data_IF_554120447183
#
_entry.id   IF_554120447183
#
_cell.length_a   1.000
_cell.length_b   1.000
_cell.length_c   1.000
_cell.angle_alpha   90.00
_cell.angle_beta   90.00
_cell.angle_gamma   90.00
#
_symmetry.space_group_name_H-M   'P 1'
#
loop_
_entity.id
_entity.type
_entity.pdbx_description
1 polymer ?
#
# COMPACT_ATOMS: atom_id res chain seq x y z
N UNK A 1 24.67 46.06 -22.30
CA UNK A 1 23.51 46.31 -23.06
C UNK A 1 23.33 45.76 -24.44
N UNK A 2 22.81 44.66 -24.80
CA UNK A 2 21.46 43.59 -23.95
C UNK A 2 21.28 42.29 -23.77
N UNK A 3 21.13 41.46 -23.31
CA UNK A 3 19.72 41.11 -23.44
C UNK A 3 19.60 39.99 -22.30
N UNK A 4 18.94 39.88 -21.13
CA UNK A 4 18.67 38.78 -20.20
C UNK A 4 17.77 38.05 -20.42
N UNK A 5 17.75 37.53 -21.28
CA UNK A 5 16.47 36.47 -21.94
C UNK A 5 16.59 35.39 -21.17
N UNK A 6 15.52 35.57 -20.17
CA UNK A 6 14.66 34.91 -19.48
C UNK A 6 14.14 33.23 -20.19
N UNK A 7 14.99 32.00 -19.20
CA UNK A 7 14.30 30.90 -19.64
C UNK A 7 13.60 30.59 -18.16
N UNK A 8 12.29 31.02 -17.87
CA UNK A 8 11.60 30.56 -16.68
C UNK A 8 10.25 30.83 -17.20
N UNK A 9 9.55 29.91 -18.24
CA UNK A 9 8.27 29.91 -18.45
C UNK A 9 8.30 28.01 -18.50
N UNK A 10 8.15 27.57 -17.09
CA UNK A 10 7.28 26.06 -17.16
C UNK A 10 5.94 26.60 -16.88
N UNK A 11 4.53 26.04 -18.09
CA UNK A 11 3.33 26.88 -18.32
C UNK A 11 2.64 26.23 -17.12
N UNK A 12 1.70 26.98 -16.42
CA UNK A 12 0.80 26.98 -15.13
C UNK A 12 0.69 25.94 -15.25
N UNK A 13 0.53 24.99 -14.33
CA UNK A 13 -1.01 23.75 -13.60
C UNK A 13 -1.83 23.22 -14.78
N UNK A 14 -1.44 22.42 -16.09
CA UNK A 14 -2.54 21.66 -16.40
C UNK A 14 -3.81 20.95 -15.74
N UNK A 15 -4.73 20.87 -15.52
CA UNK A 15 -5.31 19.90 -14.12
C UNK A 15 -5.43 18.31 -14.63
N UNK A 16 -4.96 17.98 -16.25
CA UNK A 16 -5.07 17.09 -16.30
C UNK A 16 -3.68 16.01 -16.18
N UNK A 17 -2.67 17.03 -15.96
CA UNK A 17 -1.81 15.60 -15.42
C UNK A 17 -1.81 15.40 -14.02
N UNK A 18 -2.28 15.74 -13.29
CA UNK A 18 -2.71 15.51 -11.91
C UNK A 18 -3.59 14.31 -11.56
N UNK A 19 -4.47 14.34 -12.61
CA UNK A 19 -5.87 12.95 -12.94
C UNK A 19 -4.95 11.54 -13.01
N UNK A 20 -3.90 11.71 -13.58
CA UNK A 20 -3.60 10.11 -14.45
C UNK A 20 -2.58 9.40 -13.64
N UNK A 21 -2.04 9.58 -12.17
CA UNK A 21 -1.42 9.32 -11.22
C UNK A 21 -2.67 7.90 -10.54
N UNK A 22 -3.46 8.70 -10.31
CA UNK A 22 -4.60 7.81 -9.96
C UNK A 22 -5.21 6.21 -10.62
N UNK A 23 -4.81 6.46 -11.27
CA UNK A 23 -5.10 5.24 -12.68
C UNK A 23 -3.97 4.07 -12.10
N UNK A 24 -2.78 4.89 -11.94
CA UNK A 24 -1.67 4.15 -12.19
C UNK A 24 -1.30 2.62 -10.77
N UNK A 25 -2.27 3.06 -9.47
CA UNK A 25 -1.79 2.50 -8.57
C UNK A 25 -2.68 1.48 -8.19
N UNK A 26 -3.90 2.39 -8.75
CA UNK A 26 -5.47 1.39 -8.77
C UNK A 26 -5.30 -0.21 -9.66
N UNK A 27 -4.24 -0.15 -10.79
CA UNK A 27 -4.02 -0.76 -11.52
C UNK A 27 -3.02 -2.48 -10.82
N UNK A 28 -2.01 -1.54 -9.84
CA UNK A 28 -1.02 -2.33 -9.51
C UNK A 28 -1.80 -3.23 -7.99
N UNK A 29 -2.76 -2.45 -7.10
CA UNK A 29 -3.33 -4.01 -6.20
C UNK A 29 -4.07 -4.25 -6.82
N UNK A 30 -4.87 -4.40 -8.29
CA UNK A 30 -5.76 -5.65 -8.39
C UNK A 30 -4.71 -6.71 -9.17
N UNK A 31 -3.34 -6.42 -9.51
CA UNK A 31 -2.03 -7.64 -9.46
C UNK A 31 -2.36 -8.37 -8.29
N UNK A 32 -2.14 -7.71 -7.36
CA UNK A 32 -1.90 -8.00 -5.60
C UNK A 32 -3.01 -9.02 -5.70
N UNK A 33 -3.89 -8.67 -5.76
CA UNK A 33 -5.32 -9.48 -5.08
C UNK A 33 -5.39 -10.60 -6.13
N UNK A 34 -4.69 -10.66 -8.19
CA UNK A 34 -5.39 -11.27 -8.79
C UNK A 34 -4.06 -12.96 -8.31
N UNK A 35 -2.55 -12.30 -8.19
CA UNK A 35 -2.18 -13.25 -8.12
C UNK A 35 -2.35 -14.42 -6.63
N UNK A 36 -2.97 -13.38 -5.67
CA UNK A 36 -3.44 -14.33 -4.68
C UNK A 36 -4.59 -15.03 -4.81
N UNK A 37 -5.48 -14.75 -6.22
CA UNK A 37 -7.01 -15.95 -6.52
C UNK A 37 -6.08 -16.90 -7.73
N UNK A 38 -4.82 -16.45 -7.98
CA UNK A 38 -4.11 -17.34 -8.81
C UNK A 38 -3.15 -18.85 -8.31
N UNK A 39 -2.47 -18.20 -6.57
CA UNK A 39 -1.97 -19.23 -5.74
C UNK A 39 -3.28 -20.04 -4.84
N UNK A 40 -4.36 -19.35 -4.92
CA UNK A 40 -4.97 -20.20 -4.03
C UNK A 40 -6.19 -21.02 -5.01
N UNK A 41 -6.35 -20.78 -6.21
CA UNK A 41 -7.04 -21.58 -7.35
C UNK A 41 -6.17 -22.78 -7.24
N UNK A 42 -4.57 -22.94 -7.42
CA UNK A 42 -4.00 -23.64 -7.87
C UNK A 42 -3.47 -24.48 -6.83
N UNK A 43 -3.68 -24.11 -5.55
CA UNK A 43 -4.00 -24.81 -4.17
C UNK A 43 -5.80 -25.92 -4.28
N UNK A 44 -6.32 -24.88 -4.65
CA UNK A 44 -7.44 -25.84 -4.81
C UNK A 44 -7.38 -26.93 -5.70
N UNK A 45 -6.60 -26.67 -7.01
CA UNK A 45 -6.25 -27.76 -8.35
C UNK A 45 -5.28 -29.05 -7.26
N UNK A 46 -4.55 -28.83 -6.90
CA UNK A 46 -3.19 -29.76 -6.40
C UNK A 46 -4.27 -30.67 -5.23
N UNK A 47 -4.85 -29.88 -4.42
CA UNK A 47 -5.91 -30.20 -3.07
C UNK A 47 -6.77 -31.15 -3.52
N UNK A 48 -7.49 -30.95 -5.18
CA UNK A 48 -8.59 -31.95 -5.63
C UNK A 48 -7.95 -32.98 -5.98
N UNK A 49 -6.81 -32.98 -6.64
CA UNK A 49 -6.08 -33.62 -7.54
C UNK A 49 -5.53 -34.76 -6.05
N UNK A 50 -4.94 -34.45 -4.97
CA UNK A 50 -4.98 -35.54 -3.99
C UNK A 50 -5.96 -35.52 -3.62
N UNK A 51 -7.58 -35.14 -3.52
CA UNK A 51 -8.31 -35.93 -3.09
C UNK A 51 -9.24 -37.26 -3.63
N UNK A 52 -8.72 -37.05 -5.29
CA UNK A 52 -9.19 -37.61 -6.53
C UNK A 52 -8.11 -38.78 -6.21
N UNK A 53 -7.04 -38.52 -6.03
CA UNK A 53 -6.23 -39.82 -5.49
C UNK A 53 -6.45 -40.80 -4.66
N UNK A 54 -6.90 -40.19 -3.03
CA UNK A 54 -6.97 -40.75 -1.90
C UNK A 54 -8.45 -41.77 -1.77
N UNK A 55 -8.93 -40.73 -3.13
CA UNK A 55 -11.21 -41.58 -2.97
C UNK A 55 -10.38 -42.87 -3.82
N UNK A 56 -9.30 -43.32 -4.96
CA UNK A 56 -8.98 -44.15 -5.21
C UNK A 56 -8.53 -45.34 -4.34
N UNK A 57 -7.97 -45.15 -3.28
CA UNK A 57 -6.98 -46.11 -2.34
C UNK A 57 -7.82 -46.16 -1.04
N UNK A 58 -9.07 -45.65 -1.09
CA UNK A 58 -9.80 -46.45 0.29
C UNK A 58 -9.59 -46.19 1.80
N UNK A 59 -8.91 -44.65 1.89
CA UNK A 59 -8.43 -43.90 3.01
C UNK A 59 -9.36 -42.76 3.51
N UNK A 60 -9.08 -43.27 5.05
CA UNK A 60 -10.37 -42.18 5.83
C UNK A 60 -10.55 -40.88 5.14
N UNK A 61 -12.27 -40.65 4.90
CA UNK A 61 -12.33 -38.98 4.29
C UNK A 61 -12.11 -37.86 5.21
N UNK A 62 -11.92 -38.61 6.46
CA UNK A 62 -11.99 -36.80 7.25
C UNK A 62 -10.55 -36.00 7.07
N UNK A 63 -9.84 -37.02 6.60
CA UNK A 63 -8.01 -36.19 6.88
C UNK A 63 -7.83 -35.69 5.27
N UNK A 64 -8.54 -36.03 3.99
CA UNK A 64 -8.77 -35.19 3.31
C UNK A 64 -9.13 -33.73 3.00
N UNK A 65 -10.34 -33.80 3.72
CA UNK A 65 -11.21 -32.47 4.12
C UNK A 65 -10.57 -31.06 4.55
N UNK A 66 -9.23 -31.99 5.34
CA UNK A 66 -8.91 -30.74 6.40
C UNK A 66 -7.63 -30.56 5.70
N UNK A 67 -6.84 -31.43 5.10
CA UNK A 67 -5.83 -31.33 4.15
C UNK A 67 -5.86 -29.95 2.77
N UNK A 68 -7.21 -30.11 2.20
CA UNK A 68 -7.96 -29.89 1.48
C UNK A 68 -8.45 -27.76 1.94
N UNK A 69 -9.03 -27.77 2.71
CA UNK A 69 -9.17 -26.46 3.73
C UNK A 69 -8.42 -25.92 3.92
N UNK A 70 -7.25 -26.28 4.64
CA UNK A 70 -6.52 -25.54 5.45
C UNK A 70 -5.63 -24.75 4.79
N UNK A 71 -4.40 -24.86 3.31
CA UNK A 71 -4.04 -23.97 3.16
C UNK A 71 -5.07 -22.87 2.04
N UNK A 72 -6.23 -23.12 1.43
CA UNK A 72 -7.45 -22.44 1.30
C UNK A 72 -7.47 -21.04 2.22
N UNK A 73 -7.92 -21.40 3.39
CA UNK A 73 -8.31 -20.97 4.80
C UNK A 73 -6.57 -20.15 5.10
N UNK A 74 -5.88 -20.42 5.17
CA UNK A 74 -4.90 -20.19 4.83
C UNK A 74 -4.20 -18.71 4.64
N UNK A 75 -4.39 -19.37 3.67
CA UNK A 75 -4.20 -17.88 2.13
C UNK A 75 -5.18 -16.93 2.56
N UNK A 76 -6.33 -17.49 2.75
CA UNK A 76 -7.46 -16.69 2.76
C UNK A 76 -7.29 -15.19 4.13
N UNK A 77 -7.22 -16.02 5.28
CA UNK A 77 -6.49 -15.49 6.23
C UNK A 77 -5.49 -14.24 6.06
N UNK A 78 -4.63 -14.75 5.37
CA UNK A 78 -3.29 -13.77 5.20
C UNK A 78 -3.53 -12.52 4.43
N UNK A 79 -4.40 -13.27 3.41
CA UNK A 79 -4.74 -11.66 2.41
C UNK A 79 -5.48 -10.92 3.21
N UNK A 80 -6.48 -11.33 3.77
CA UNK A 80 -7.38 -11.00 4.45
C UNK A 80 -7.33 -9.37 5.76
N UNK A 81 -6.12 -10.49 6.24
CA UNK A 81 -5.24 -9.74 7.72
C UNK A 81 -4.89 -8.13 7.11
N UNK A 82 -4.39 -8.44 5.86
CA UNK A 82 -3.31 -7.09 5.32
C UNK A 82 -4.14 -5.52 5.01
N UNK A 83 -5.22 -6.15 4.55
CA UNK A 83 -7.03 -5.45 4.40
C UNK A 83 -7.24 -5.08 5.98
N UNK A 84 -7.18 -5.90 6.35
CA UNK A 84 -7.73 -5.82 8.07
C UNK A 84 -7.05 -4.19 9.15
N UNK A 85 -5.64 -4.84 8.65
CA UNK A 85 -4.73 -3.69 9.53
C UNK A 85 -4.77 -2.60 8.44
N UNK A 86 -4.58 -2.12 7.40
CA UNK A 86 -4.63 -0.92 6.89
C UNK A 86 -6.57 -0.02 7.45
N UNK A 87 -7.35 -0.56 7.56
CA UNK A 87 -8.95 -0.13 8.41
C UNK A 87 -8.55 0.24 9.60
N UNK A 88 -7.45 -0.78 10.28
CA UNK A 88 -7.35 -0.32 11.82
C UNK A 88 -6.57 0.71 11.84
N UNK A 89 -5.17 0.74 10.89
CA UNK A 89 -4.64 2.24 10.65
C UNK A 89 -5.53 3.26 10.80
N UNK A 90 -5.70 3.10 9.38
CA UNK A 90 -7.36 4.75 9.15
C UNK A 90 -8.56 5.07 10.33
N UNK A 91 -8.34 4.30 11.16
CA UNK A 91 -9.58 4.44 12.49
C UNK A 91 -8.74 5.38 13.16
N UNK A 92 -7.76 5.47 13.61
CA UNK A 92 -6.67 6.19 14.58
C UNK A 92 -7.04 8.10 13.53
N UNK A 93 -7.25 8.84 14.54
CA UNK A 93 -7.37 10.29 13.80
C UNK A 93 -5.46 10.40 13.93
N UNK A 94 -5.55 11.59 12.51
CA UNK A 94 -3.97 11.90 12.43
C UNK A 94 -3.43 12.82 13.66
N UNK A 95 -2.29 12.53 14.03
CA UNK A 95 -1.40 12.92 15.26
C UNK A 95 -0.86 14.70 14.62
N UNK A 96 -1.33 15.71 15.78
CA UNK A 96 -1.31 16.23 15.44
C UNK A 96 0.51 17.02 15.39
N UNK A 97 0.98 16.19 15.99
CA UNK A 97 2.84 16.31 15.75
C UNK A 97 3.17 16.22 14.24
N UNK A 98 2.36 14.87 13.65
CA UNK A 98 2.38 14.63 11.92
C UNK A 98 2.09 15.78 11.50
N UNK A 99 0.93 16.16 11.36
CA UNK A 99 0.86 17.60 10.50
C UNK A 99 1.87 18.65 10.95
N UNK A 100 2.28 18.77 12.08
CA UNK A 100 3.17 20.10 12.68
C UNK A 100 4.26 19.81 11.52
N UNK A 101 4.79 18.77 11.35
CA UNK A 101 6.24 18.89 10.76
C UNK A 101 6.13 18.77 9.05
N UNK A 102 4.85 18.58 8.90
CA UNK A 102 4.48 18.44 7.34
C UNK A 102 4.15 19.86 6.88
N UNK A 103 3.29 21.01 7.85
CA UNK A 103 3.02 22.37 7.58
C UNK A 103 4.50 22.94 7.54
N UNK A 104 5.57 22.33 8.51
CA UNK A 104 6.61 23.05 8.80
C UNK A 104 7.65 22.48 7.45
N UNK A 105 8.14 21.82 7.12
CA UNK A 105 9.09 21.11 6.03
C UNK A 105 8.82 20.62 5.03
N UNK A 106 7.85 20.36 4.85
CA UNK A 106 7.36 19.68 3.47
C UNK A 106 5.69 20.37 2.47
N UNK A 107 7.09 21.32 1.83
CA UNK A 107 6.63 22.43 0.66
C UNK A 107 5.70 21.95 0.25
N UNK A 108 5.91 20.97 -0.42
CA UNK A 108 4.44 20.38 -1.72
C UNK A 108 3.60 20.23 -0.53
N UNK A 109 3.22 19.41 0.94
CA UNK A 109 2.05 19.33 1.42
C UNK A 109 1.60 20.54 1.79
N UNK A 110 1.80 21.77 1.97
CA UNK A 110 1.69 22.92 2.34
C UNK A 110 0.78 23.31 1.10
N UNK A 111 1.40 23.62 -0.08
CA UNK A 111 0.61 23.92 -1.44
C UNK A 111 -0.94 23.19 -2.04
N UNK A 112 -0.81 21.92 -1.26
CA UNK A 112 -1.71 21.13 -1.93
C UNK A 112 -3.42 21.60 -0.92
N UNK A 113 -4.50 21.40 -1.95
CA UNK A 113 -5.37 21.70 -1.66
C UNK A 113 -5.89 21.06 -0.62
N UNK A 114 -7.31 21.24 0.07
CA UNK A 114 -7.82 20.51 1.27
C UNK A 114 -8.15 19.06 0.83
N UNK A 115 -8.20 18.85 0.09
CA UNK A 115 -8.82 17.10 -0.63
C UNK A 115 -7.07 16.24 -0.87
N UNK A 116 -6.55 17.00 -1.71
CA UNK A 116 -5.39 16.37 -1.54
C UNK A 116 -4.35 16.14 -0.36
N UNK A 117 -4.56 17.20 0.43
CA UNK A 117 -4.04 17.26 2.30
C UNK A 117 -4.98 15.69 2.19
N UNK A 118 -6.10 15.69 2.55
CA UNK A 118 -6.50 14.55 3.14
C UNK A 118 -6.20 13.45 2.57
N UNK A 119 -5.89 13.21 1.50
CA UNK A 119 -5.29 11.94 0.39
C UNK A 119 -4.35 11.91 0.86
N UNK A 120 -3.49 12.91 1.12
CA UNK A 120 -2.06 12.50 1.62
C UNK A 120 -1.50 12.09 3.20
N UNK A 121 -2.59 12.75 3.95
CA UNK A 121 -2.62 12.12 5.20
C UNK A 121 -3.07 10.65 5.22
N UNK A 122 -3.73 10.14 4.61
CA UNK A 122 -3.80 8.75 4.90
C UNK A 122 -3.00 8.49 4.07
N UNK A 123 -2.16 8.14 2.58
CA UNK A 123 -1.16 8.20 2.40
C UNK A 123 -0.07 7.45 3.44
N UNK A 124 0.72 8.67 4.10
CA UNK A 124 1.34 8.89 4.95
C UNK A 124 1.02 7.89 6.13
N UNK A 125 -0.33 7.77 6.52
CA UNK A 125 -0.52 7.13 8.05
C UNK A 125 -0.48 5.62 7.13
N UNK A 126 -0.96 5.40 6.05
CA UNK A 126 -0.98 3.71 6.00
C UNK A 126 0.65 3.78 5.74
N UNK A 127 1.59 4.30 4.93
CA UNK A 127 2.87 4.07 5.03
C UNK A 127 3.44 3.97 6.65
N UNK A 128 3.83 4.69 7.24
CA UNK A 128 3.90 4.36 8.30
C UNK A 128 3.65 3.66 9.19
N UNK A 129 2.12 3.05 9.15
CA UNK A 129 2.02 2.09 9.61
C UNK A 129 1.87 0.68 9.05
N UNK A 130 2.40 0.42 8.08
CA UNK A 130 3.05 -0.23 7.35
C UNK A 130 4.46 -0.78 6.85
N UNK A 131 5.07 0.33 7.87
CA UNK A 131 6.88 0.27 6.87
C UNK A 131 7.27 0.74 8.03
N UNK A 132 8.07 0.09 8.58
CA UNK A 132 9.10 -0.01 9.21
C UNK A 132 10.66 0.91 8.53
N UNK A 133 10.60 2.13 9.20
CA UNK A 133 11.46 2.90 8.85
C UNK A 133 12.46 2.63 10.20
N UNK A 134 13.52 2.42 9.66
CA UNK A 134 15.11 2.31 10.86
C UNK A 134 15.94 2.91 10.31
N UNK A 135 16.71 3.33 11.55
CA UNK A 135 18.49 4.38 10.71
C UNK A 135 19.31 3.14 10.88
N UNK A 136 20.51 3.36 10.14
CA UNK A 136 21.72 2.66 10.46
C UNK A 136 22.66 3.41 11.45
N UNK A 137 22.99 3.26 12.44
CA UNK A 137 24.30 3.50 12.97
C UNK A 137 23.54 4.99 14.02
N UNK A 138 22.26 4.97 13.37
CA UNK A 138 21.94 6.39 14.22
C UNK A 138 20.03 6.24 14.34
N UNK A 139 19.61 6.99 15.57
CA UNK A 139 18.14 6.72 16.07
C UNK A 139 17.34 7.73 15.28
N UNK A 140 16.60 6.97 14.99
CA UNK A 140 14.94 7.77 13.98
C UNK A 140 14.43 8.81 14.83
N UNK A 141 14.12 9.91 14.96
CA UNK A 141 13.23 10.34 15.58
C UNK A 141 11.89 10.35 15.19
N UNK A 142 10.80 10.88 15.50
CA UNK A 142 9.42 11.54 14.64
C UNK A 142 9.47 12.31 13.31
N UNK A 143 10.44 13.21 13.61
CA UNK A 143 10.36 14.27 12.41
C UNK A 143 10.91 13.53 11.37
N UNK A 144 12.16 12.66 11.86
CA UNK A 144 13.09 12.35 10.46
C UNK A 144 12.21 10.88 9.88
N UNK A 145 11.58 10.42 10.95
CA UNK A 145 10.63 9.34 10.13
C UNK A 145 9.47 9.78 9.35
N UNK A 146 8.66 10.78 9.95
CA UNK A 146 7.65 11.71 8.98
C UNK A 146 8.09 12.37 7.77
N UNK A 147 9.21 12.89 7.73
CA UNK A 147 10.57 13.23 6.33
C UNK A 147 10.44 12.44 5.66
N UNK A 148 10.98 11.46 5.96
CA UNK A 148 11.26 9.95 5.18
C UNK A 148 10.38 9.09 4.28
N UNK A 149 9.06 9.37 4.98
CA UNK A 149 8.31 9.03 4.67
C UNK A 149 7.25 9.88 3.32
N UNK A 150 7.31 11.32 4.07
CA UNK A 150 7.00 11.90 2.91
C UNK A 150 7.67 12.05 1.53
N UNK A 151 8.97 12.14 1.59
CA UNK A 151 9.56 11.74 0.48
C UNK A 151 9.61 10.83 -0.19
N UNK A 152 8.90 9.48 0.35
CA UNK A 152 8.70 8.04 -0.54
C UNK A 152 7.47 8.24 -1.09
N UNK A 153 6.34 9.24 -0.52
CA UNK A 153 4.69 9.41 -1.05
C UNK A 153 5.01 10.80 -2.13
N UNK A 154 5.43 11.41 -2.07
CA UNK A 154 5.67 12.70 -3.09
C UNK A 154 5.82 11.72 -4.38
N UNK A 155 6.88 10.57 -4.81
CA UNK A 155 6.79 10.51 -5.90
C UNK A 155 5.63 9.89 -6.71
N UNK A 156 4.59 8.98 -5.63
CA UNK A 156 3.18 8.12 -6.08
C UNK A 156 2.12 8.64 -5.53
N UNK A 157 2.27 10.37 -5.37
CA UNK A 157 1.12 10.86 -4.96
C UNK A 157 0.39 12.00 -6.90
#
# INVERSE_FOLDING_TARGET
MTDVGDKRTAPPDDPREQTDTTGLFAAWDRRARLWALVWAALTLVVSVLVALVMIRMGRPTGITLILALAPAVGVYAWQTGKVRSRHAILRQPFPPEWEAVLNRDVVFFRVLDPAAKRRFRRHLQVFLGEKRITGIGVQVDTTTRILAAASAIIPVF
#
